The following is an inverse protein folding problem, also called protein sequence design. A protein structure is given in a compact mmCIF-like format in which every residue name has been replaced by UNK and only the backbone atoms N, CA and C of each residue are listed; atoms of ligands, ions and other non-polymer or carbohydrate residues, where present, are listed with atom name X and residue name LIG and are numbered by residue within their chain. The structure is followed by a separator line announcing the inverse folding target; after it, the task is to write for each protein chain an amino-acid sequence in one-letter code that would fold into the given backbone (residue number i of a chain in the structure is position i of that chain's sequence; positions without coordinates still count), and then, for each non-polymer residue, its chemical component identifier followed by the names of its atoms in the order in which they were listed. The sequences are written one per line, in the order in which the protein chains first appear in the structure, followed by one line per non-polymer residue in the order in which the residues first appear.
data_IF_230387176588
#
_entry.id   IF_230387176588
#
_cell.length_a   1.000
_cell.length_b   1.000
_cell.length_c   1.000
_cell.angle_alpha   90.00
_cell.angle_beta   90.00
_cell.angle_gamma   90.00
#
_symmetry.space_group_name_H-M   'P 1'
#
loop_
_entity.id
_entity.type
_entity.pdbx_description
1 polymer ?
#
# COMPACT_ATOMS: atom_id res chain seq x y z
N UNK A 1 10.92 -49.44 26.04
CA UNK A 1 10.96 -50.82 27.05
C UNK A 1 10.36 -49.49 28.21
N UNK A 2 9.04 -50.16 28.89
CA UNK A 2 8.70 -50.08 30.39
C UNK A 2 7.94 -48.56 30.52
N UNK A 3 6.67 -48.45 30.52
CA UNK A 3 5.33 -49.05 31.10
C UNK A 3 5.29 -48.47 32.45
N UNK A 4 4.28 -47.83 32.78
CA UNK A 4 3.11 -48.09 33.73
C UNK A 4 3.31 -47.72 34.85
N UNK A 5 3.01 -46.63 35.85
CA UNK A 5 1.88 -46.74 37.31
C UNK A 5 0.67 -46.38 37.05
N UNK A 6 -0.59 -46.87 37.60
CA UNK A 6 -1.74 -46.19 37.11
C UNK A 6 -1.90 -46.15 39.04
N UNK A 7 -3.02 -45.90 39.37
CA UNK A 7 -3.65 -46.22 41.20
C UNK A 7 -3.14 -45.04 42.04
N UNK A 8 -3.94 -44.71 42.67
CA UNK A 8 -5.33 -44.93 43.31
C UNK A 8 -6.35 -43.99 43.96
N UNK A 9 -7.87 -43.78 43.91
CA UNK A 9 -9.16 -43.05 44.06
C UNK A 9 -9.18 -43.55 45.99
N UNK A 10 -10.37 -42.37 46.03
CA UNK A 10 -11.60 -43.12 47.89
C UNK A 10 -10.51 -42.17 48.80
N UNK A 11 -11.39 -41.59 49.73
CA UNK A 11 -12.59 -41.74 50.46
C UNK A 11 -12.91 -40.35 50.69
N UNK A 12 -14.15 -39.70 51.43
CA UNK A 12 -15.43 -40.15 52.16
C UNK A 12 -16.59 -39.37 51.63
N UNK A 13 -18.04 -39.72 51.68
CA UNK A 13 -18.65 -40.55 52.60
C UNK A 13 -19.32 -39.98 53.93
N UNK A 14 -20.60 -39.96 53.32
CA UNK A 14 -22.00 -39.76 54.32
C UNK A 14 -23.02 -38.53 54.08
N UNK A 15 -24.04 -38.87 53.79
CA UNK A 15 -25.47 -39.17 54.22
C UNK A 15 -25.91 -39.16 55.95
N UNK A 16 -26.48 -38.33 56.33
CA UNK A 16 -28.20 -39.35 55.83
C UNK A 16 -29.23 -38.03 56.33
N UNK A 17 -30.74 -38.55 55.98
CA UNK A 17 -31.47 -37.78 56.02
C UNK A 17 -32.70 -38.07 57.08
N UNK A 18 -34.13 -37.11 56.72
CA UNK A 18 -35.42 -37.84 56.56
C UNK A 18 -36.09 -36.99 57.57
N UNK A 19 -37.56 -36.73 57.81
CA UNK A 19 -38.64 -36.33 58.48
C UNK A 19 -39.52 -35.53 58.15
N UNK A 20 -40.60 -36.32 57.58
CA UNK A 20 -41.63 -35.76 56.79
C UNK A 20 -42.79 -36.12 57.56
N UNK A 21 -43.92 -34.69 57.83
CA UNK A 21 -45.03 -34.34 58.49
C UNK A 21 -45.87 -35.53 59.21
N UNK A 22 -46.63 -34.98 59.88
CA UNK A 22 -47.76 -35.25 60.48
C UNK A 22 -48.21 -35.24 61.96
N UNK A 23 -49.74 -34.68 61.68
CA UNK A 23 -50.16 -34.33 63.40
C UNK A 23 -51.13 -33.76 63.16
N UNK A 24 -52.33 -33.18 63.69
CA UNK A 24 -53.08 -32.63 63.92
C UNK A 24 -53.05 -31.62 65.25
N UNK A 25 -53.14 -30.65 65.59
CA UNK A 25 -54.92 -30.56 65.99
C UNK A 25 -55.09 -28.71 66.41
N UNK A 26 -56.55 -28.76 66.68
CA UNK A 26 -57.40 -27.65 66.15
C UNK A 26 -57.61 -26.77 67.61
N UNK A 27 -57.16 -25.53 68.16
CA UNK A 27 -57.95 -24.60 68.61
C UNK A 27 -58.52 -23.29 68.02
N UNK A 28 -59.83 -22.97 67.95
CA UNK A 28 -60.32 -21.89 68.19
C UNK A 28 -60.09 -20.83 69.01
N UNK A 29 -59.79 -19.48 68.70
CA UNK A 29 -60.76 -18.36 69.29
C UNK A 29 -59.81 -17.08 69.05
N UNK A 30 -60.82 -15.98 68.08
CA UNK A 30 -61.50 -15.73 68.55
C UNK A 30 -60.61 -13.92 68.60
N UNK A 31 -61.16 -13.33 67.77
CA UNK A 31 -61.61 -11.81 68.44
C UNK A 31 -60.24 -10.53 68.53
N UNK A 32 -60.36 -9.44 67.40
CA UNK A 32 -59.84 -8.28 67.93
C UNK A 32 -58.99 -8.06 67.35
N UNK A 33 -58.36 -6.29 66.86
CA UNK A 33 -58.58 -5.28 65.58
C UNK A 33 -57.49 -4.92 64.59
N UNK A 34 -58.18 -4.29 63.49
CA UNK A 34 -57.41 -4.07 62.67
C UNK A 34 -56.35 -2.41 62.72
N UNK A 35 -55.97 -2.33 63.69
CA UNK A 35 -55.46 -0.46 63.88
C UNK A 35 -54.84 0.09 64.78
N UNK A 36 -54.01 -1.12 65.20
CA UNK A 36 -52.04 -0.83 65.84
C UNK A 36 -51.41 -1.42 65.09
N UNK A 37 -50.72 -0.83 63.86
CA UNK A 37 -49.30 -0.36 64.13
C UNK A 37 -49.06 0.28 62.67
N UNK A 38 -49.14 1.70 62.97
CA UNK A 38 -48.99 2.74 62.37
C UNK A 38 -47.89 3.01 63.11
N UNK A 39 -46.43 2.96 62.24
CA UNK A 39 -45.27 3.34 62.89
C UNK A 39 -44.52 2.95 61.91
N UNK A 40 -44.06 3.06 60.36
CA UNK A 40 -43.21 3.27 59.57
C UNK A 40 -43.59 4.10 58.07
N UNK A 41 -44.08 5.27 58.15
CA UNK A 41 -43.55 6.02 57.18
C UNK A 41 -42.41 6.47 57.11
N UNK A 42 -41.69 5.82 56.10
CA UNK A 42 -40.39 6.08 55.72
C UNK A 42 -41.02 5.86 54.29
N UNK A 43 -40.92 7.35 53.71
CA UNK A 43 -41.18 7.31 52.40
C UNK A 43 -40.15 6.35 51.70
N UNK A 44 -40.66 5.28 51.23
CA UNK A 44 -39.98 4.98 49.42
C UNK A 44 -40.70 5.91 48.28
N UNK A 45 -40.04 6.64 47.98
CA UNK A 45 -40.42 7.15 46.75
C UNK A 45 -39.78 6.37 45.59
N UNK A 46 -40.76 5.78 45.32
CA UNK A 46 -41.11 5.21 43.91
C UNK A 46 -40.40 6.53 42.97
N UNK A 47 -38.79 5.99 42.60
CA UNK A 47 -38.04 6.63 41.40
C UNK A 47 -38.79 6.29 40.64
N UNK A 48 -39.91 6.75 39.42
CA UNK A 48 -40.10 6.57 38.53
C UNK A 48 -39.20 7.40 37.70
N UNK A 49 -37.73 7.18 38.16
CA UNK A 49 -36.84 7.93 36.99
C UNK A 49 -37.00 7.06 35.48
N UNK A 50 -37.73 7.73 34.56
CA UNK A 50 -37.56 7.11 33.56
C UNK A 50 -35.83 7.69 33.14
N UNK A 51 -35.59 6.22 33.21
CA UNK A 51 -34.07 5.94 33.23
C UNK A 51 -33.27 7.09 31.91
N UNK A 52 -32.68 8.15 31.90
CA UNK A 52 -31.80 8.90 31.26
C UNK A 52 -30.39 7.95 30.26
N UNK A 53 -30.15 6.88 30.93
CA UNK A 53 -29.83 5.99 30.02
C UNK A 53 -30.24 5.69 28.70
N UNK A 54 -31.57 5.13 27.93
CA UNK A 54 -32.10 4.68 27.25
C UNK A 54 -31.70 6.32 25.83
N UNK A 55 -32.08 7.72 26.72
CA UNK A 55 -31.62 8.67 25.24
C UNK A 55 -30.07 8.65 24.98
N UNK A 56 -28.98 7.97 26.25
CA UNK A 56 -27.89 8.27 25.89
C UNK A 56 -27.48 7.25 24.87
N UNK A 57 -28.08 6.17 25.44
CA UNK A 57 -27.91 5.06 24.07
C UNK A 57 -28.08 4.91 22.46
N UNK A 58 -29.59 5.42 22.65
CA UNK A 58 -29.94 5.74 21.13
C UNK A 58 -28.80 7.13 20.71
N UNK A 59 -28.57 7.89 21.10
CA UNK A 59 -27.86 8.84 20.78
C UNK A 59 -26.84 8.28 20.48
N UNK A 60 -26.25 7.90 21.31
CA UNK A 60 -24.47 7.67 21.00
C UNK A 60 -25.10 6.53 19.41
N UNK A 61 -25.88 5.43 19.96
CA UNK A 61 -25.74 4.29 18.90
C UNK A 61 -25.71 5.14 17.21
N UNK A 62 -26.74 5.96 17.33
CA UNK A 62 -26.95 6.98 15.53
C UNK A 62 -26.29 7.70 15.07
N UNK A 63 -25.49 8.53 16.65
CA UNK A 63 -24.06 8.89 15.92
C UNK A 63 -23.13 7.78 15.54
N UNK A 64 -22.87 7.12 16.15
CA UNK A 64 -21.71 5.74 16.04
C UNK A 64 -22.10 5.12 14.34
N UNK A 65 -23.41 4.88 14.09
CA UNK A 65 -24.18 4.43 12.73
C UNK A 65 -23.61 5.78 11.53
N UNK A 66 -23.84 6.92 12.00
CA UNK A 66 -23.48 7.90 11.16
C UNK A 66 -21.88 8.16 10.84
N UNK A 67 -21.04 7.84 11.72
CA UNK A 67 -19.69 8.01 11.82
C UNK A 67 -19.59 7.02 11.21
N UNK A 68 -19.85 5.84 11.14
CA UNK A 68 -19.50 4.31 10.15
C UNK A 68 -19.67 4.67 8.96
N UNK A 69 -21.18 5.10 8.43
CA UNK A 69 -21.51 5.00 6.78
C UNK A 69 -20.78 6.37 6.42
N UNK A 70 -20.26 7.00 7.26
CA UNK A 70 -19.96 8.35 6.64
C UNK A 70 -18.14 7.74 6.67
N UNK A 71 -17.62 6.75 7.06
CA UNK A 71 -15.96 6.42 7.41
C UNK A 71 -15.89 5.17 6.36
N UNK A 72 -16.82 4.25 6.00
CA UNK A 72 -16.97 3.43 5.18
C UNK A 72 -17.68 4.39 3.37
N UNK A 73 -18.33 5.47 3.42
CA UNK A 73 -18.66 5.83 2.41
C UNK A 73 -17.48 6.72 2.11
N UNK A 74 -16.51 7.41 2.75
CA UNK A 74 -14.95 8.09 2.66
C UNK A 74 -14.05 7.02 1.96
N UNK A 75 -14.29 6.06 2.44
CA UNK A 75 -13.22 4.57 1.86
C UNK A 75 -13.61 4.04 0.42
N UNK A 76 -14.89 3.84 0.77
CA UNK A 76 -15.42 3.35 -0.88
C UNK A 76 -15.22 4.66 -1.90
N UNK A 77 -15.16 5.99 -1.23
CA UNK A 77 -14.73 7.05 -2.52
C UNK A 77 -13.68 7.21 -2.96
N UNK A 78 -12.77 6.79 -1.96
CA UNK A 78 -11.47 6.80 -2.57
C UNK A 78 -11.06 5.69 -2.87
N UNK A 79 -11.65 4.56 -2.46
CA UNK A 79 -11.39 3.46 -3.53
C UNK A 79 -11.52 3.88 -5.35
N UNK A 80 -12.76 4.16 -5.42
CA UNK A 80 -13.69 4.26 -6.49
C UNK A 80 -12.30 5.59 -7.30
N UNK A 81 -11.58 6.37 -6.55
CA UNK A 81 -11.34 7.63 -6.94
C UNK A 81 -9.70 6.48 -7.43
N UNK A 82 -9.10 6.08 -6.89
CA UNK A 82 -8.00 4.77 -6.88
C UNK A 82 -8.36 4.42 -8.46
N UNK A 83 -9.04 4.23 -8.53
CA UNK A 83 -9.59 2.90 -9.31
C UNK A 83 -9.76 3.63 -11.01
N UNK A 84 -10.39 5.11 -11.05
CA UNK A 84 -11.10 6.31 -12.39
C UNK A 84 -9.49 6.38 -12.87
N UNK A 85 -9.71 5.81 -14.09
CA UNK A 85 -8.65 6.24 -15.46
C UNK A 85 -7.71 4.88 -15.66
N UNK A 86 -8.20 3.88 -14.90
CA UNK A 86 -7.41 2.60 -15.51
C UNK A 86 -8.27 2.20 -15.63
N UNK A 87 -7.51 0.20 -16.61
CA UNK A 87 -8.08 -0.48 -16.97
C UNK A 87 -8.96 -1.32 -16.04
N UNK A 88 -8.85 -1.27 -14.80
CA UNK A 88 -9.61 -1.96 -14.14
C UNK A 88 -11.13 -1.41 -13.78
N UNK A 89 -11.34 0.29 -14.69
CA UNK A 89 -12.84 0.47 -14.24
C UNK A 89 -13.83 0.16 -15.22
N UNK A 90 -13.21 -0.53 -16.09
CA UNK A 90 -13.70 -1.25 -17.44
C UNK A 90 -14.22 -3.02 -16.98
N UNK A 91 -13.47 -3.24 -15.83
CA UNK A 91 -13.67 -5.03 -15.27
C UNK A 91 -14.98 -4.00 -14.47
N UNK A 92 -15.13 -3.34 -13.39
CA UNK A 92 -15.98 -3.10 -12.52
C UNK A 92 -16.83 -2.39 -13.08
N UNK A 93 -17.47 -1.77 -14.43
CA UNK A 93 -18.23 -1.24 -15.25
C UNK A 93 -18.74 -2.81 -15.52
N UNK A 94 -18.19 -3.50 -16.01
CA UNK A 94 -18.38 -4.78 -16.61
C UNK A 94 -18.93 -5.77 -15.31
N UNK A 95 -18.55 -5.98 -13.86
CA UNK A 95 -19.40 -6.43 -12.87
C UNK A 95 -20.52 -5.89 -12.41
N UNK A 96 -20.57 -4.63 -12.79
CA UNK A 96 -21.54 -3.70 -12.65
C UNK A 96 -22.90 -3.99 -13.20
N UNK A 97 -22.59 -4.20 -14.73
CA UNK A 97 -23.74 -5.01 -15.42
C UNK A 97 -23.89 -6.18 -15.24
N UNK A 98 -23.18 -7.13 -14.98
CA UNK A 98 -23.38 -8.71 -14.67
C UNK A 98 -24.68 -8.25 -13.20
N UNK A 99 -23.90 -7.70 -12.39
CA UNK A 99 -24.50 -7.27 -10.97
C UNK A 99 -26.48 -7.11 -11.16
N UNK A 100 -26.18 -5.88 -12.17
CA UNK A 100 -27.70 -5.46 -12.29
C UNK A 100 -28.67 -6.27 -13.44
N UNK A 101 -27.89 -7.15 -14.48
CA UNK A 101 -28.55 -8.14 -15.02
C UNK A 101 -29.26 -9.49 -13.76
N UNK A 102 -28.13 -9.67 -13.09
CA UNK A 102 -28.95 -10.73 -12.23
C UNK A 102 -29.98 -10.06 -11.19
N UNK A 103 -29.69 -8.86 -10.89
CA UNK A 103 -30.82 -8.19 -9.67
C UNK A 103 -32.08 -8.09 -10.67
N UNK A 104 -31.98 -7.51 -12.08
CA UNK A 104 -33.33 -7.67 -13.13
C UNK A 104 -33.99 -8.74 -13.11
N UNK A 105 -33.10 -10.49 -13.54
CA UNK A 105 -33.44 -11.69 -13.31
C UNK A 105 -34.05 -11.79 -12.15
N UNK A 106 -33.67 -11.24 -10.94
CA UNK A 106 -34.48 -11.64 -9.62
C UNK A 106 -35.55 -10.85 -9.57
N UNK A 107 -36.01 -10.09 -9.92
CA UNK A 107 -36.80 -9.36 -9.54
C UNK A 107 -37.90 -9.60 -10.70
N UNK A 108 -37.90 -10.11 -12.13
CA UNK A 108 -38.75 -10.64 -13.31
C UNK A 108 -38.49 -12.02 -12.63
N UNK A 109 -38.16 -12.79 -11.68
CA UNK A 109 -38.68 -14.12 -12.01
C UNK A 109 -37.50 -15.03 -12.70
N UNK A 110 -37.09 -14.55 -13.67
CA UNK A 110 -36.44 -15.20 -14.99
C UNK A 110 -35.50 -16.52 -14.32
N UNK A 111 -35.83 -17.73 -13.96
CA UNK A 111 -34.75 -18.88 -13.44
C UNK A 111 -33.49 -18.85 -14.42
N UNK A 112 -34.14 -19.16 -15.84
CA UNK A 112 -33.18 -19.75 -16.57
C UNK A 112 -31.95 -18.36 -16.70
N UNK A 113 -32.29 -17.11 -16.40
CA UNK A 113 -31.13 -16.15 -17.14
C UNK A 113 -30.45 -15.94 -15.83
N UNK A 114 -31.18 -16.05 -14.51
CA UNK A 114 -30.52 -16.02 -13.33
C UNK A 114 -29.57 -17.27 -12.85
N UNK A 115 -30.01 -18.50 -13.48
CA UNK A 115 -29.28 -19.39 -13.86
C UNK A 115 -27.57 -19.55 -14.50
N UNK A 116 -27.87 -18.64 -15.57
CA UNK A 116 -27.05 -18.76 -16.65
C UNK A 116 -26.01 -17.70 -16.30
N UNK A 117 -26.79 -16.01 -15.69
CA UNK A 117 -25.98 -15.02 -15.00
C UNK A 117 -24.93 -15.54 -13.41
N UNK A 118 -25.29 -16.74 -12.72
CA UNK A 118 -24.63 -17.28 -11.96
C UNK A 118 -23.75 -18.13 -12.23
N UNK A 119 -24.06 -19.11 -13.29
CA UNK A 119 -22.65 -19.74 -14.02
C UNK A 119 -21.29 -18.78 -14.60
N UNK A 120 -21.79 -17.54 -15.29
CA UNK A 120 -21.21 -16.38 -15.90
C UNK A 120 -20.14 -15.96 -14.84
N UNK A 121 -20.91 -15.62 -13.68
CA UNK A 121 -20.28 -14.59 -12.77
C UNK A 121 -18.84 -15.83 -11.77
N UNK A 122 -19.82 -17.45 -11.59
CA UNK A 122 -18.88 -18.46 -11.12
C UNK A 122 -17.19 -18.56 -11.66
N UNK A 123 -17.50 -18.22 -12.96
CA UNK A 123 -16.42 -18.87 -13.72
C UNK A 123 -15.41 -17.46 -14.02
N UNK A 124 -16.32 -16.22 -14.31
CA UNK A 124 -15.75 -14.83 -14.27
C UNK A 124 -14.97 -14.25 -13.49
N UNK A 125 -15.03 -14.91 -11.83
CA UNK A 125 -14.37 -14.81 -10.48
C UNK A 125 -12.89 -15.49 -10.51
N UNK A 126 -12.95 -16.72 -11.24
CA UNK A 126 -12.18 -17.97 -11.32
C UNK A 126 -11.19 -17.38 -12.57
N UNK A 127 -11.95 -16.52 -13.44
CA UNK A 127 -11.28 -16.59 -14.77
C UNK A 127 -10.16 -14.97 -14.56
N UNK A 128 -10.54 -13.95 -13.36
CA UNK A 128 -10.54 -12.55 -12.78
C UNK A 128 -8.97 -13.22 -11.99
N UNK A 129 -9.14 -13.80 -11.38
CA UNK A 129 -8.13 -14.23 -10.16
C UNK A 129 -6.81 -14.99 -11.06
N UNK A 130 -7.59 -15.44 -12.17
CA UNK A 130 -6.21 -16.08 -12.95
C UNK A 130 -5.17 -15.27 -13.69
N UNK A 131 -5.92 -14.26 -14.34
CA UNK A 131 -5.50 -13.09 -15.32
C UNK A 131 -4.76 -11.60 -14.27
N UNK A 132 -5.19 -11.53 -12.96
CA UNK A 132 -4.99 -10.71 -11.89
C UNK A 132 -3.97 -11.58 -11.32
N UNK A 133 -3.31 -12.81 -11.22
CA UNK A 133 -2.66 -13.21 -10.43
C UNK A 133 -1.18 -12.93 -10.40
N UNK A 134 -0.22 -12.27 -11.37
CA UNK A 134 0.73 -11.77 -11.30
C UNK A 134 0.86 -10.34 -10.77
N UNK A 135 -0.72 -9.55 -10.34
CA UNK A 135 -0.61 -8.42 -10.02
C UNK A 135 -1.12 -9.01 -8.23
N UNK A 136 -1.51 -9.32 -7.83
CA UNK A 136 -1.59 -10.05 -6.61
C UNK A 136 -0.35 -10.80 -5.89
N UNK A 137 0.08 -11.17 -7.00
CA UNK A 137 1.43 -11.82 -6.67
C UNK A 137 2.11 -10.38 -6.14
N UNK A 138 2.71 -9.73 -7.29
CA UNK A 138 3.96 -8.37 -6.82
C UNK A 138 3.02 -7.59 -6.10
N UNK A 139 1.53 -7.46 -5.51
CA UNK A 139 1.46 -6.49 -4.45
C UNK A 139 1.79 -6.96 -2.91
N UNK A 140 1.34 -8.68 -2.84
CA UNK A 140 1.99 -9.24 -1.75
C UNK A 140 3.46 -9.34 -1.76
N UNK A 141 4.45 -9.01 -2.67
CA UNK A 141 5.79 -9.48 -2.73
C UNK A 141 5.89 -7.78 -2.23
N UNK A 142 5.79 -6.82 -2.37
CA UNK A 142 5.76 -5.14 -1.76
C UNK A 142 5.10 -4.94 -0.48
N UNK A 143 4.35 -5.46 -0.39
CA UNK A 143 3.73 -5.79 1.13
C UNK A 143 4.56 -6.39 2.38
N UNK A 144 5.22 -7.44 1.71
CA UNK A 144 6.25 -8.56 2.52
C UNK A 144 7.80 -8.06 2.68
N UNK A 145 7.64 -7.09 1.90
CA UNK A 145 9.38 -6.65 1.70
C UNK A 145 9.61 -5.29 2.95
N UNK A 146 9.08 -5.59 4.39
CA UNK A 146 9.01 -4.78 5.07
C UNK A 146 8.89 -3.50 5.27
N UNK A 147 8.59 -2.71 3.85
CA UNK A 147 8.84 -1.34 3.54
C UNK A 147 7.59 -0.49 4.50
N UNK A 148 7.00 -0.95 5.34
CA UNK A 148 5.92 0.01 6.06
C UNK A 148 6.94 0.32 7.36
N UNK A 149 8.27 -0.95 8.00
CA UNK A 149 8.56 -0.67 9.30
C UNK A 149 9.80 0.04 8.93
N UNK A 150 10.52 0.19 7.89
CA UNK A 150 11.80 1.17 7.52
C UNK A 150 11.52 2.49 7.13
N UNK A 151 10.21 3.10 7.79
CA UNK A 151 9.81 4.57 7.83
C UNK A 151 10.73 4.94 9.52
N UNK A 152 10.87 4.09 10.37
CA UNK A 152 11.40 4.67 11.86
C UNK A 152 12.88 3.87 12.13
N UNK A 153 13.99 4.87 11.61
CA UNK A 153 15.11 5.81 12.98
C UNK A 153 16.19 4.73 12.37
N UNK A 154 16.42 3.81 11.21
CA UNK A 154 17.98 3.14 11.13
C UNK A 154 18.58 3.77 10.23
N UNK A 155 19.57 4.41 10.01
CA UNK A 155 20.86 5.13 9.23
C UNK A 155 20.52 3.67 8.31
N UNK A 156 19.84 4.05 7.05
CA UNK A 156 19.99 2.97 5.97
C UNK A 156 20.77 1.73 5.35
N UNK A 157 20.85 0.97 5.99
CA UNK A 157 21.94 -0.21 5.48
C UNK A 157 21.35 -0.30 3.82
N UNK A 158 22.27 0.37 2.64
CA UNK A 158 21.70 0.91 1.30
C UNK A 158 21.29 1.71 1.13
N UNK A 159 21.22 3.08 1.75
CA UNK A 159 21.10 4.30 1.30
C UNK A 159 22.57 4.48 0.19
N UNK A 160 21.98 5.06 -0.85
CA UNK A 160 22.80 5.79 -1.68
C UNK A 160 23.73 6.96 -1.51
N UNK A 161 24.62 6.63 -1.10
CA UNK A 161 25.84 7.69 -0.08
C UNK A 161 25.84 8.59 -1.25
N UNK A 162 26.72 9.92 -0.46
CA UNK A 162 27.10 10.96 -1.06
C UNK A 162 28.35 10.54 -1.92
N UNK A 163 29.29 9.75 -2.17
CA UNK A 163 30.63 9.33 -3.00
C UNK A 163 29.34 8.74 -4.39
N UNK A 164 28.55 7.72 -3.93
CA UNK A 164 27.66 7.44 -5.34
C UNK A 164 26.86 8.37 -5.75
N UNK A 165 26.87 9.63 -5.57
CA UNK A 165 26.13 10.63 -6.53
C UNK A 165 27.00 11.27 -6.87
N UNK A 166 28.36 11.44 -6.78
CA UNK A 166 29.73 12.43 -7.20
C UNK A 166 29.71 11.61 -7.81
N UNK A 167 29.89 10.41 -7.75
CA UNK A 167 30.21 9.28 -8.88
C UNK A 167 29.55 9.34 -10.26
N UNK A 168 28.30 9.43 -10.12
CA UNK A 168 27.31 9.62 -10.91
C UNK A 168 27.12 11.23 -11.72
N UNK A 169 27.26 11.81 -11.07
CA UNK A 169 27.67 13.65 -11.47
C UNK A 169 28.98 13.65 -12.65
N UNK A 170 30.31 12.86 -11.90
CA UNK A 170 31.31 13.16 -12.69
C UNK A 170 30.80 11.97 -13.73
N UNK A 171 30.48 10.96 -13.94
CA UNK A 171 30.59 10.33 -15.19
C UNK A 171 29.65 10.58 -15.91
N UNK A 172 28.26 11.24 -15.66
CA UNK A 172 27.64 12.36 -16.53
C UNK A 172 28.28 13.53 -16.90
N UNK A 173 28.80 14.05 -16.40
CA UNK A 173 29.70 15.56 -17.42
C UNK A 173 30.87 14.75 -17.88
N UNK A 174 31.60 13.74 -18.00
CA UNK A 174 32.35 13.27 -18.83
C UNK A 174 31.71 12.84 -19.95
N UNK A 175 30.50 11.92 -20.22
CA UNK A 175 29.77 11.58 -20.71
C UNK A 175 29.15 12.13 -21.92
N UNK A 176 28.89 13.41 -21.12
CA UNK A 176 27.83 14.49 -21.97
C UNK A 176 28.94 15.48 -23.09
N UNK A 177 29.80 15.69 -22.19
CA UNK A 177 31.31 16.62 -22.57
C UNK A 177 31.77 15.34 -24.38
N UNK A 178 32.17 14.27 -24.36
CA UNK A 178 31.46 13.41 -25.59
C UNK A 178 30.45 12.61 -26.37
N UNK A 179 29.60 13.21 -26.09
CA UNK A 179 27.88 12.63 -26.14
C UNK A 179 27.62 11.37 -26.52
N UNK A 180 28.45 10.82 -25.12
CA UNK A 180 28.21 9.23 -25.03
C UNK A 180 27.12 8.85 -24.32
N UNK A 181 26.25 8.24 -25.00
CA UNK A 181 24.54 7.89 -24.43
C UNK A 181 24.58 6.77 -23.27
N UNK A 182 23.80 7.65 -22.05
CA UNK A 182 23.91 6.78 -20.70
C UNK A 182 22.60 6.49 -20.04
N UNK A 183 21.77 5.66 -19.75
CA UNK A 183 21.31 5.47 -18.76
C UNK A 183 21.15 4.79 -17.74
N UNK A 184 21.50 5.49 -16.23
CA UNK A 184 21.54 5.12 -14.77
C UNK A 184 20.09 5.41 -14.41
N UNK A 185 19.97 4.07 -13.40
CA UNK A 185 18.56 3.86 -13.04
C UNK A 185 19.37 3.87 -11.32
N UNK A 186 18.52 4.54 -10.34
CA UNK A 186 18.89 4.39 -8.82
C UNK A 186 17.46 3.80 -8.41
N UNK A 187 17.84 2.85 -7.79
CA UNK A 187 17.17 2.21 -6.82
C UNK A 187 16.59 2.88 -5.44
N UNK A 188 15.54 3.08 -5.54
CA UNK A 188 15.21 3.76 -3.99
C UNK A 188 13.96 3.10 -3.06
N UNK A 189 12.96 3.57 -3.04
CA UNK A 189 11.91 2.69 -1.98
C UNK A 189 11.47 1.13 -2.77
N UNK A 190 10.99 1.57 -4.16
CA UNK A 190 10.92 0.32 -4.78
C UNK A 190 11.61 -0.69 -5.38
N UNK A 191 11.99 -1.86 -5.49
CA UNK A 191 12.99 -2.54 -5.70
C UNK A 191 12.79 -2.90 -7.11
N UNK A 192 14.23 -2.51 -7.63
CA UNK A 192 14.05 -2.89 -9.21
C UNK A 192 14.73 -4.24 -9.88
N UNK A 193 14.17 -4.96 -8.46
CA UNK A 193 14.74 -6.35 -9.01
C UNK A 193 14.37 -7.25 -10.58
N UNK A 194 13.10 -7.37 -10.81
CA UNK A 194 13.02 -7.42 -12.05
C UNK A 194 13.77 -7.17 -13.38
N UNK A 195 13.76 -5.63 -13.17
CA UNK A 195 14.92 -5.18 -14.28
C UNK A 195 16.38 -5.39 -14.27
N UNK A 196 16.96 -5.86 -13.33
CA UNK A 196 17.91 -6.33 -12.97
C UNK A 196 18.65 -7.36 -13.12
N UNK A 197 16.84 -8.66 -12.97
CA UNK A 197 17.68 -9.83 -13.86
C UNK A 197 17.39 -9.85 -15.24
N UNK A 198 17.22 -8.74 -15.95
CA UNK A 198 17.24 -8.37 -17.01
C UNK A 198 18.56 -8.49 -18.22
N UNK A 199 19.54 -8.10 -17.11
CA UNK A 199 20.92 -7.56 -17.24
C UNK A 199 21.99 -8.44 -16.67
N UNK A 200 22.95 -8.04 -17.15
CA UNK A 200 24.38 -8.59 -16.53
C UNK A 200 24.56 -7.79 -15.37
N UNK A 201 24.82 -9.15 -14.00
CA UNK A 201 24.97 -9.19 -12.75
C UNK A 201 26.33 -8.34 -12.44
N UNK A 202 26.41 -7.42 -11.39
CA UNK A 202 27.85 -6.68 -11.68
C UNK A 202 28.48 -6.67 -10.17
N UNK A 203 27.74 -6.44 -9.07
CA UNK A 203 27.70 -5.97 -7.83
C UNK A 203 28.94 -5.39 -7.81
N UNK A 204 29.38 -4.86 -8.39
CA UNK A 204 30.65 -3.26 -8.21
C UNK A 204 30.03 -2.46 -7.39
N UNK A 205 31.55 -2.07 -6.82
CA UNK A 205 31.07 -0.52 -6.05
C UNK A 205 31.00 0.42 -7.12
N UNK A 206 29.98 1.30 -6.46
CA UNK A 206 30.00 2.65 -7.84
C UNK A 206 31.31 3.51 -7.67
N UNK A 207 31.87 3.67 -9.26
CA UNK A 207 33.14 4.41 -9.10
C UNK A 207 32.35 5.00 -10.71
N UNK A 208 33.11 6.56 -10.38
CA UNK A 208 33.13 7.21 -12.14
C UNK A 208 33.85 6.36 -13.10
N UNK A 209 34.64 5.57 -13.28
CA UNK A 209 35.88 4.89 -13.93
C UNK A 209 34.75 3.75 -14.33
N UNK A 210 34.15 3.15 -13.46
CA UNK A 210 32.96 2.21 -14.17
C UNK A 210 32.05 2.52 -14.90
N UNK A 211 31.38 3.67 -13.90
CA UNK A 211 30.24 4.16 -14.78
C UNK A 211 30.46 4.45 -16.28
N UNK A 212 32.03 5.07 -16.61
CA UNK A 212 32.24 5.51 -17.73
C UNK A 212 31.88 4.61 -18.64
N UNK A 213 33.10 3.60 -18.32
CA UNK A 213 33.54 2.53 -18.72
C UNK A 213 31.89 1.48 -19.42
N UNK A 214 30.93 1.30 -18.81
CA UNK A 214 29.90 0.66 -18.70
C UNK A 214 29.20 1.42 -19.83
N UNK A 215 29.50 2.56 -20.19
CA UNK A 215 28.54 3.91 -21.11
C UNK A 215 29.65 3.30 -22.80
N UNK A 216 30.97 2.90 -22.80
CA UNK A 216 31.59 2.78 -23.72
C UNK A 216 30.46 2.36 -25.04
N UNK A 217 30.45 3.00 -26.27
CA UNK A 217 30.08 2.85 -27.21
C UNK A 217 30.95 1.43 -27.91
N UNK A 218 29.71 0.46 -28.83
CA UNK A 218 30.54 -1.04 -28.86
C UNK A 218 30.92 -1.77 -28.23
N UNK A 219 30.75 -1.67 -27.07
CA UNK A 219 30.90 -2.84 -25.94
C UNK A 219 29.60 -3.86 -25.55
N UNK A 220 29.45 -5.24 -25.14
CA UNK A 220 28.73 -5.53 -24.75
C UNK A 220 27.78 -4.88 -23.62
N UNK A 221 28.33 -4.21 -22.53
CA UNK A 221 27.73 -3.51 -21.50
C UNK A 221 26.83 -2.21 -21.67
N UNK A 222 27.41 -1.20 -22.82
CA UNK A 222 26.72 -0.25 -23.03
C UNK A 222 25.06 -0.15 -23.74
N UNK A 223 24.83 -1.49 -24.08
CA UNK A 223 23.55 -1.42 -24.48
C UNK A 223 22.29 -1.46 -23.24
N UNK A 224 21.55 -0.40 -23.25
CA UNK A 224 20.66 -0.61 -21.92
C UNK A 224 20.78 0.19 -20.73
N UNK A 225 20.40 -0.30 -19.62
CA UNK A 225 20.64 0.76 -17.86
C UNK A 225 21.84 0.12 -17.07
N UNK A 226 22.34 0.61 -16.66
CA UNK A 226 22.67 0.55 -15.55
C UNK A 226 22.49 0.35 -14.33
N UNK A 227 21.82 -0.67 -13.65
CA UNK A 227 21.26 -0.54 -12.28
C UNK A 227 21.72 -0.17 -10.73
N UNK A 228 21.69 0.82 -10.22
CA UNK A 228 22.81 1.06 -8.81
C UNK A 228 21.77 0.69 -7.53
N UNK A 229 22.05 -0.04 -6.55
CA UNK A 229 21.37 -0.14 -5.40
C UNK A 229 22.08 -0.13 -4.23
N UNK A 230 21.69 0.77 -3.60
CA UNK A 230 22.59 1.57 -2.74
C UNK A 230 24.15 2.04 -3.03
N UNK A 231 24.82 1.73 -2.73
CA UNK A 231 26.30 1.86 -3.27
C UNK A 231 27.21 0.55 -4.11
N UNK A 232 26.31 -0.01 -4.58
CA UNK A 232 26.70 -0.80 -5.32
C UNK A 232 25.99 -0.71 -7.55
N UNK A 233 26.55 -0.86 -8.25
CA UNK A 233 25.84 -1.30 -9.59
C UNK A 233 25.72 -2.86 -9.56
N UNK A 234 24.46 -3.02 -9.40
CA UNK A 234 23.70 -4.41 -9.57
C UNK A 234 23.90 -4.66 -10.61
N UNK A 235 23.58 -4.07 -11.51
CA UNK A 235 23.72 -5.07 -13.42
C UNK A 235 23.48 -3.80 -14.09
N UNK A 236 24.28 -4.60 -15.67
CA UNK A 236 24.02 -3.60 -16.58
C UNK A 236 23.51 -3.93 -17.20
N UNK A 237 23.43 -3.37 -18.91
CA UNK A 237 22.48 -3.90 -20.16
C UNK A 237 21.22 -4.52 -19.85
N UNK A 238 20.57 -3.83 -18.70
CA UNK A 238 19.73 -4.06 -18.25
C UNK A 238 18.34 -3.30 -19.34
N UNK A 239 16.90 -4.00 -19.66
CA UNK A 239 16.04 -3.74 -20.19
C UNK A 239 14.69 -2.98 -19.24
N UNK A 240 14.80 -1.62 -19.76
CA UNK A 240 13.99 -0.74 -19.06
C UNK A 240 12.44 -0.64 -19.78
N UNK A 241 11.14 -0.45 -19.42
CA UNK A 241 10.05 -0.34 -19.91
C UNK A 241 10.06 0.93 -20.82
N UNK A 242 9.49 1.19 -21.52
CA UNK A 242 9.46 2.36 -22.56
C UNK A 242 7.97 2.88 -22.15
N UNK A 243 7.64 4.49 -21.96
CA UNK A 243 6.85 4.62 -21.56
C UNK A 243 5.80 5.24 -23.24
N UNK A 244 4.55 4.25 -22.68
CA UNK A 244 3.30 4.78 -24.37
C UNK A 244 2.62 5.93 -24.18
N UNK A 245 3.36 7.09 -23.38
CA UNK A 245 2.55 8.55 -23.36
C UNK A 245 2.76 9.43 -24.65
N UNK A 246 1.46 9.57 -25.52
CA UNK A 246 1.62 10.38 -26.38
C UNK A 246 1.95 11.30 -26.25
N UNK A 247 2.04 11.87 -24.99
CA UNK A 247 2.29 13.53 -24.90
C UNK A 247 3.71 13.85 -24.73
N UNK A 248 4.73 12.63 -25.10
CA UNK A 248 6.02 12.92 -24.95
C UNK A 248 6.60 13.24 -26.52
N UNK A 249 7.39 14.38 -26.52
CA UNK A 249 7.91 14.93 -27.72
C UNK A 249 9.00 14.14 -28.24
N UNK A 250 8.14 13.83 -29.94
CA UNK A 250 8.63 12.90 -30.70
C UNK A 250 10.20 13.16 -30.70
N UNK A 251 10.85 13.75 -30.69
CA UNK A 251 12.42 14.24 -30.76
C UNK A 251 12.94 13.49 -29.15
N UNK A 252 12.52 12.77 -28.92
CA UNK A 252 13.10 11.88 -27.66
C UNK A 252 13.64 10.68 -27.79
N UNK A 253 14.77 10.26 -27.70
CA UNK A 253 15.54 8.79 -27.93
C UNK A 253 14.99 7.28 -27.06
N UNK A 254 14.96 6.99 -27.24
CA UNK A 254 14.74 5.26 -26.56
C UNK A 254 15.21 5.00 -25.30
N UNK A 255 16.68 5.57 -24.45
CA UNK A 255 16.92 5.89 -23.89
C UNK A 255 15.99 6.72 -22.46
N UNK A 256 15.35 7.95 -23.76
CA UNK A 256 14.82 8.55 -22.97
C UNK A 256 12.97 8.53 -22.95
N UNK A 257 12.86 7.32 -23.26
CA UNK A 257 11.45 6.44 -22.93
C UNK A 257 11.51 6.06 -22.11
N UNK A 258 12.75 5.07 -22.29
CA UNK A 258 13.26 4.02 -20.66
C UNK A 258 12.81 4.93 -19.72
N UNK A 259 13.76 5.81 -19.64
CA UNK A 259 13.99 6.61 -18.43
C UNK A 259 12.67 7.00 -17.68
N UNK A 260 11.66 7.39 -18.32
CA UNK A 260 10.04 7.95 -18.01
C UNK A 260 9.59 6.68 -17.75
N UNK A 261 9.43 5.36 -19.03
CA UNK A 261 8.75 4.35 -17.94
C UNK A 261 9.22 3.85 -16.87
N UNK A 262 10.70 3.72 -16.90
CA UNK A 262 10.80 3.31 -15.35
C UNK A 262 10.03 4.07 -14.22
N UNK A 263 10.47 5.11 -14.34
CA UNK A 263 9.96 6.58 -13.60
C UNK A 263 8.36 6.55 -13.43
N UNK A 264 7.73 5.83 -14.44
CA UNK A 264 6.10 5.74 -14.29
C UNK A 264 5.91 4.73 -13.63
N UNK A 265 6.46 3.43 -13.89
CA UNK A 265 6.16 2.40 -12.66
C UNK A 265 6.99 2.32 -11.65
N UNK A 266 8.00 3.33 -11.10
CA UNK A 266 8.60 2.95 -9.40
C UNK A 266 9.53 4.61 -9.54
N UNK A 267 9.58 4.37 -8.11
CA UNK A 267 9.90 5.58 -7.36
C UNK A 267 11.53 5.66 -7.90
N UNK A 268 12.01 5.45 -8.86
CA UNK A 268 13.48 5.00 -9.17
C UNK A 268 13.89 6.63 -9.63
N UNK A 269 15.09 7.16 -9.58
CA UNK A 269 15.45 8.13 -10.26
C UNK A 269 16.41 7.50 -11.24
N UNK A 270 15.79 7.96 -12.48
CA UNK A 270 16.91 7.70 -14.16
C UNK A 270 17.49 8.77 -14.23
N UNK A 271 18.68 8.73 -14.21
CA UNK A 271 19.84 9.80 -15.16
C UNK A 271 20.31 9.14 -16.61
N UNK A 272 19.85 10.24 -17.21
CA UNK A 272 19.96 10.52 -18.83
C UNK A 272 21.07 10.84 -19.54
N UNK A 273 21.75 10.74 -20.42
CA UNK A 273 23.15 11.66 -21.14
C UNK A 273 22.76 11.51 -23.04
N UNK A 274 22.47 12.49 -23.70
CA UNK A 274 22.08 12.22 -25.18
C UNK A 274 23.01 11.89 -25.42
N UNK A 275 23.05 11.02 -26.64
CA UNK A 275 24.11 10.63 -27.88
C UNK A 275 23.88 11.54 -28.62
N UNK A 276 22.81 12.09 -28.62
CA UNK A 276 22.22 13.49 -30.00
C UNK A 276 23.29 14.46 -29.68
N UNK A 277 22.82 14.89 -28.49
CA UNK A 277 23.09 16.28 -27.81
C UNK A 277 24.43 16.82 -26.85
N UNK A 278 24.48 15.40 -26.41
CA UNK A 278 25.34 15.61 -24.81
C UNK A 278 24.27 16.12 -23.63
N UNK A 279 22.98 16.36 -23.62
CA UNK A 279 22.50 16.87 -22.69
C UNK A 279 22.03 15.75 -21.82
N UNK A 280 22.00 16.31 -20.39
CA UNK A 280 21.59 15.64 -19.06
C UNK A 280 20.19 15.85 -18.92
N UNK A 281 19.47 14.69 -18.26
CA UNK A 281 18.34 14.92 -18.34
C UNK A 281 18.20 13.88 -17.21
N UNK A 282 16.91 13.88 -16.10
CA UNK A 282 16.80 13.40 -14.99
C UNK A 282 15.23 12.66 -14.96
N UNK A 283 15.05 11.29 -14.68
CA UNK A 283 13.21 11.30 -14.97
C UNK A 283 13.22 10.69 -13.12
N UNK A 284 11.74 11.38 -13.15
CA UNK A 284 11.58 11.17 -11.67
C UNK A 284 10.03 11.01 -11.50
N UNK A 285 9.06 10.17 -11.50
CA UNK A 285 7.45 9.92 -11.26
C UNK A 285 6.59 9.90 -12.28
N UNK A 286 7.58 9.99 -13.39
CA UNK A 286 7.08 9.88 -15.22
C UNK A 286 7.57 11.52 -15.66
N UNK A 287 8.00 12.19 -15.06
CA UNK A 287 8.69 13.46 -15.37
C UNK A 287 9.88 13.74 -15.79
N UNK A 288 10.19 13.98 -16.95
CA UNK A 288 11.57 14.42 -17.68
C UNK A 288 12.19 15.84 -17.27
N UNK A 289 13.25 16.07 -16.51
CA UNK A 289 13.46 17.06 -16.48
C UNK A 289 15.02 17.38 -17.24
N UNK A 290 15.13 18.16 -18.16
CA UNK A 290 15.71 18.20 -19.56
C UNK A 290 17.06 19.45 -19.58
N UNK A 291 18.35 19.15 -19.79
CA UNK A 291 19.18 20.02 -20.06
C UNK A 291 19.82 20.53 -18.55
N UNK A 292 19.97 19.86 -17.72
CA UNK A 292 20.29 19.77 -16.64
C UNK A 292 21.63 20.04 -16.50
N UNK A 293 22.31 21.09 -15.56
CA UNK A 293 23.73 22.01 -16.04
C UNK A 293 24.16 20.81 -14.90
N UNK A 294 25.52 20.60 -14.16
CA UNK A 294 26.19 20.20 -13.38
C UNK A 294 25.59 20.54 -11.84
N UNK A 295 25.43 21.57 -11.84
CA UNK A 295 24.80 22.25 -10.44
C UNK A 295 23.48 22.06 -10.56
N UNK A 296 22.60 22.07 -10.92
CA UNK A 296 21.58 21.93 -11.33
C UNK A 296 21.02 20.41 -10.47
N UNK A 297 22.02 19.45 -11.76
CA UNK A 297 21.75 17.86 -11.71
C UNK A 297 22.54 17.81 -10.11
N UNK A 298 23.33 17.89 -9.49
CA UNK A 298 23.99 18.30 -8.11
C UNK A 298 22.93 18.21 -6.98
N UNK A 299 22.28 19.41 -7.45
CA UNK A 299 20.90 19.81 -6.48
C UNK A 299 19.89 19.23 -6.29
N UNK A 300 19.44 18.39 -7.43
CA UNK A 300 18.49 17.62 -7.66
C UNK A 300 18.59 15.93 -6.65
N UNK A 301 19.52 15.43 -7.36
CA UNK A 301 20.31 13.87 -6.81
C UNK A 301 20.44 14.09 -4.85
N UNK A 302 21.36 15.52 -4.94
CA UNK A 302 21.28 15.77 -3.41
C UNK A 302 20.20 15.81 -2.37
N UNK A 303 18.92 16.65 -3.58
CA UNK A 303 17.65 16.44 -2.84
C UNK A 303 16.99 15.45 -2.71
N UNK A 304 17.20 14.70 -4.16
CA UNK A 304 16.53 13.03 -4.15
C UNK A 304 16.51 12.15 -2.70
N UNK A 305 17.84 12.08 -2.69
CA UNK A 305 18.33 11.07 -1.66
C UNK A 305 18.65 11.83 0.00
N UNK A 306 17.84 13.00 -0.01
CA UNK A 306 18.20 13.23 1.21
C UNK A 306 19.52 13.43 1.67
N UNK A 307 20.47 13.67 0.62
CA UNK A 307 21.89 13.70 0.82
C UNK A 307 22.13 15.26 0.72
N UNK A 308 22.07 15.60 2.46
CA UNK A 308 22.29 16.97 2.80
C UNK A 308 22.10 17.68 3.95
N UNK A 309 22.75 18.38 4.86
CA UNK A 309 22.52 19.47 6.10
C UNK A 309 21.90 20.04 5.75
N UNK A 310 20.64 20.69 6.31
CA UNK A 310 20.47 22.08 6.21
C UNK A 310 19.52 23.13 4.90
N UNK A 311 18.05 22.67 5.09
CA UNK A 311 17.17 24.00 5.27
C UNK A 311 17.49 25.26 3.87
N UNK A 312 18.12 24.84 2.77
CA UNK A 312 18.55 25.79 1.53
C UNK A 312 17.88 25.13 0.36
N UNK A 313 17.43 24.59 0.17
CA UNK A 313 17.25 23.65 -1.05
C UNK A 313 15.98 23.75 -1.27
N UNK A 314 14.98 23.33 -0.34
CA UNK A 314 13.58 23.71 0.07
C UNK A 314 12.81 25.12 -0.59
N UNK A 315 14.35 26.35 -0.68
CA UNK A 315 13.48 28.12 -0.73
C UNK A 315 13.52 27.82 -2.37
N UNK A 316 14.69 26.85 -3.08
CA UNK A 316 14.56 27.44 -4.54
C UNK A 316 13.71 26.08 -5.80
N UNK A 317 12.90 25.09 -4.99
CA UNK A 317 11.74 24.34 -5.61
C UNK A 317 10.30 24.82 -5.61
N UNK A 318 10.24 25.46 -4.36
CA UNK A 318 8.90 26.41 -4.46
C UNK A 318 9.32 27.93 -4.88
N UNK A 319 10.67 28.23 -5.51
CA UNK A 319 10.27 29.27 -7.06
C UNK A 319 10.76 28.76 -8.23
N UNK A 320 10.76 27.55 -8.08
CA UNK A 320 10.84 26.71 -9.41
C UNK A 320 9.58 26.28 -9.83
N UNK A 321 8.54 28.06 -9.86
CA UNK A 321 7.20 28.25 -10.46
C UNK A 321 6.69 27.13 -11.83
N UNK A 322 6.03 25.87 -11.54
CA UNK A 322 5.09 25.42 -12.57
C UNK A 322 4.37 26.54 -13.37
N UNK A 323 5.16 26.98 -14.35
CA UNK A 323 4.30 28.23 -14.80
C UNK A 323 4.61 28.14 -16.42
N UNK A 324 3.80 26.94 -16.45
CA UNK A 324 3.30 27.04 -17.89
C UNK A 324 3.81 27.31 -19.02
N UNK A 325 4.40 26.30 -20.09
CA UNK A 325 4.82 27.21 -21.86
C UNK A 325 3.64 26.24 -22.44
N UNK A 326 2.67 26.62 -22.47
CA UNK A 326 2.17 26.14 -24.03
C UNK A 326 2.55 27.21 -24.87
N UNK A 327 3.07 26.93 -26.35
CA UNK A 327 3.71 27.45 -27.02
C UNK A 327 4.22 26.49 -28.17
#
# INVERSE_FOLDING_TARGET
MQSCRKFDPRRRAGRSPDGALGGRDGRRNLGAPAWRRAAGATGRAEETGVSIGWLKDLWFGYVKDAVDIVLVAAVIYYLILLVRGTRAMQLVKGLVVIVGIWLVSSVLGLSTLRWLVSQAFSLGVVAVLVLFQPELRRALEHLGSGQMFRRRGFRREGAVGEGTVEAILQAADYLSKRRIGALIAVERDVGLKEYIETGVPLGATVTKELLIQLFIPNTPLHDGAAIIVGDAVAAASCYLPLTENPAIHQSLGTRHRAAIGLSEATDAVVVVVSEETGDVSVAVGGHLARGLGAEALRALLMETFELGDDKRAERRFASWGWRKRDG
#
